data_IF_671734633389
#
_entry.id   IF_671734633389
#
_cell.length_a   1.000
_cell.length_b   1.000
_cell.length_c   1.000
_cell.angle_alpha   90.00
_cell.angle_beta   90.00
_cell.angle_gamma   90.00
#
_symmetry.space_group_name_H-M   'P 1'
#
loop_
_entity.id
_entity.type
_entity.pdbx_description
1 polymer ?
#
# COMPACT_ATOMS: atom_id res chain seq x y z
N UNK A 1 9.11 19.47 -1.63
CA UNK A 1 8.85 18.27 -2.51
C UNK A 1 7.29 18.41 -2.70
N UNK A 2 6.64 17.84 -3.82
CA UNK A 2 4.75 18.91 -3.94
C UNK A 2 4.69 17.06 -3.96
N UNK A 3 2.95 16.84 -3.31
CA UNK A 3 2.66 15.51 -3.51
C UNK A 3 1.04 15.88 -3.89
N UNK A 4 0.61 14.82 -4.85
CA UNK A 4 -0.81 15.31 -4.81
C UNK A 4 -1.44 13.77 -4.26
N UNK A 5 -3.00 14.34 -3.99
CA UNK A 5 -3.58 12.84 -3.58
C UNK A 5 -4.97 13.04 -4.17
N UNK A 6 -5.36 12.19 -4.96
CA UNK A 6 -6.40 11.90 -5.43
C UNK A 6 -7.74 11.09 -4.62
N UNK A 7 -8.43 11.78 -4.45
CA UNK A 7 -10.02 10.95 -3.72
C UNK A 7 -9.74 11.17 -2.82
N UNK A 8 -10.10 12.21 -1.71
CA UNK A 8 -10.56 12.85 -0.32
C UNK A 8 -11.52 11.56 0.21
N UNK A 9 -11.61 10.47 0.31
CA UNK A 9 -12.63 9.43 0.94
C UNK A 9 -11.68 9.40 2.13
N UNK A 10 -12.41 8.82 2.85
CA UNK A 10 -11.56 8.24 4.61
C UNK A 10 -10.42 7.70 4.37
N UNK A 11 -9.58 7.46 3.23
CA UNK A 11 -8.31 6.77 3.21
C UNK A 11 -7.37 7.60 2.71
N UNK A 12 -8.03 8.69 1.49
CA UNK A 12 -7.55 9.98 1.23
C UNK A 12 -7.10 11.04 2.12
N UNK A 13 -8.23 11.59 3.28
CA UNK A 13 -8.00 11.95 4.00
C UNK A 13 -7.05 11.90 5.53
N UNK A 14 -7.13 10.10 5.32
CA UNK A 14 -5.91 10.02 6.38
C UNK A 14 -4.63 9.60 5.93
N UNK A 15 -4.61 9.69 4.41
CA UNK A 15 -3.59 10.27 3.99
C UNK A 15 -2.64 10.99 3.77
N UNK A 16 -3.87 12.01 3.76
CA UNK A 16 -3.29 13.16 3.47
C UNK A 16 -2.57 14.24 5.20
N UNK A 17 -3.63 13.55 6.40
CA UNK A 17 -3.28 13.58 7.60
C UNK A 17 -2.09 13.37 8.32
N UNK A 18 -1.79 11.99 7.71
CA UNK A 18 -0.69 11.14 7.95
C UNK A 18 0.28 11.56 7.25
N UNK A 19 0.08 12.09 6.13
CA UNK A 19 1.63 12.96 5.47
C UNK A 19 1.62 14.26 5.84
N UNK A 20 0.84 14.87 6.07
CA UNK A 20 1.13 16.64 6.95
C UNK A 20 1.64 16.37 8.09
N UNK A 21 1.13 15.69 9.04
CA UNK A 21 2.26 15.23 10.06
C UNK A 21 3.78 14.77 10.23
N UNK A 22 4.64 14.53 8.75
CA UNK A 22 5.82 14.03 8.56
C UNK A 22 6.55 15.46 8.21
N UNK A 23 6.56 16.26 8.18
CA UNK A 23 7.19 17.87 7.20
C UNK A 23 7.92 16.62 5.87
N UNK A 24 7.30 16.00 5.14
CA UNK A 24 7.94 15.36 4.29
C UNK A 24 7.71 16.06 2.64
N UNK A 25 6.68 16.39 2.90
CA UNK A 25 5.97 17.67 1.59
C UNK A 25 6.44 19.16 2.17
N UNK A 26 6.79 20.22 0.98
CA UNK A 26 6.26 21.76 1.30
C UNK A 26 4.76 22.10 0.82
N UNK A 27 4.41 21.20 -0.27
CA UNK A 27 3.70 21.38 -0.68
C UNK A 27 2.28 19.97 -1.20
N UNK A 28 1.09 19.88 -0.85
CA UNK A 28 -0.15 19.28 -1.06
C UNK A 28 -1.20 19.46 -1.98
N UNK A 29 -1.51 18.73 -2.87
CA UNK A 29 -2.39 19.04 -3.37
C UNK A 29 -3.48 17.93 -3.28
N UNK A 30 -4.98 18.73 -2.91
CA UNK A 30 -6.07 17.72 -2.66
C UNK A 30 -6.75 17.60 -4.01
N UNK A 31 -7.43 16.63 -4.31
CA UNK A 31 -8.35 16.54 -5.30
C UNK A 31 -9.51 15.26 -5.27
N UNK A 32 -10.82 15.82 -5.74
CA UNK A 32 -11.92 14.53 -5.25
C UNK A 32 -12.58 15.30 -6.30
N UNK A 33 -13.53 13.98 -7.07
CA UNK A 33 -14.49 14.75 -7.84
C UNK A 33 -15.46 15.79 -7.46
N UNK A 34 -15.45 15.80 -5.97
CA UNK A 34 -16.64 16.03 -4.54
C UNK A 34 -15.96 17.37 -4.47
N UNK A 35 -15.81 18.69 -4.96
CA UNK A 35 -14.74 19.78 -5.16
C UNK A 35 -14.79 20.44 -3.53
N UNK A 36 -16.27 20.41 -2.73
CA UNK A 36 -16.30 20.55 -1.52
C UNK A 36 -15.47 19.68 -0.63
N UNK A 37 -15.69 18.38 -0.95
CA UNK A 37 -14.97 17.77 -0.21
C UNK A 37 -13.82 17.76 -0.29
N UNK A 38 -12.99 18.33 -1.43
CA UNK A 38 -11.18 18.66 -1.63
C UNK A 38 -11.15 19.70 -0.73
N UNK A 39 -12.27 20.71 -0.75
CA UNK A 39 -11.65 22.05 -0.35
C UNK A 39 -12.14 22.28 1.45
N UNK A 40 -12.87 21.48 1.89
CA UNK A 40 -13.12 21.50 3.35
C UNK A 40 -12.12 20.46 3.70
N UNK A 41 -11.25 19.68 3.46
CA UNK A 41 -10.23 18.81 3.68
C UNK A 41 -9.09 19.33 3.78
N UNK A 42 -8.93 20.25 2.62
CA UNK A 42 -7.74 21.23 2.72
C UNK A 42 -7.59 22.82 3.64
N UNK A 43 -8.58 23.20 3.96
CA UNK A 43 -9.09 23.90 4.92
C UNK A 43 -8.42 22.96 6.48
N UNK A 44 -9.05 22.15 6.34
CA UNK A 44 -9.08 21.80 7.80
C UNK A 44 -7.87 21.11 8.29
N UNK A 45 -7.00 20.47 7.43
CA UNK A 45 -5.75 20.16 7.40
C UNK A 45 -4.89 21.00 7.29
N UNK A 46 -5.57 22.35 6.64
CA UNK A 46 -4.61 23.59 6.63
C UNK A 46 -3.90 24.51 8.47
N UNK A 47 -5.28 24.68 8.98
CA UNK A 47 -5.56 24.55 10.41
C UNK A 47 -4.81 23.50 11.23
N UNK A 48 -4.71 22.24 11.27
CA UNK A 48 -3.79 21.41 11.81
C UNK A 48 -2.72 21.72 11.41
N UNK A 49 -2.05 22.15 10.78
CA UNK A 49 -0.64 22.21 9.74
C UNK A 49 0.37 23.13 10.38
N UNK A 50 -0.98 24.82 11.11
CA UNK A 50 -0.29 25.21 11.89
C UNK A 50 0.17 24.73 13.30
N UNK A 51 0.17 23.49 14.20
CA UNK A 51 0.57 22.63 15.02
C UNK A 51 1.72 22.00 14.81
N UNK A 52 2.11 21.47 13.66
CA UNK A 52 2.95 20.85 13.09
C UNK A 52 4.17 21.07 12.26
N UNK A 53 4.13 20.88 11.28
CA UNK A 53 5.08 21.38 9.93
C UNK A 53 4.57 22.34 8.77
N UNK A 54 4.57 23.45 8.85
CA UNK A 54 4.38 24.28 7.58
C UNK A 54 4.74 23.44 6.41
N UNK A 55 2.73 23.63 5.86
CA UNK A 55 2.92 22.72 4.64
C UNK A 55 1.52 23.81 3.75
N UNK A 56 2.30 23.98 2.39
CA UNK A 56 1.10 24.56 1.90
C UNK A 56 0.14 23.37 1.09
N UNK A 57 -1.20 23.69 1.99
CA UNK A 57 -2.47 22.39 1.25
C UNK A 57 -3.27 23.36 0.73
N UNK A 58 -3.28 22.73 -0.87
CA UNK A 58 -4.49 23.21 -1.47
C UNK A 58 -5.92 22.36 -1.76
N UNK A 59 -6.71 22.91 -2.64
CA UNK A 59 -7.72 21.89 -3.16
C UNK A 59 -7.39 22.57 -4.42
N UNK A 60 -7.83 21.42 -5.32
CA UNK A 60 -7.86 21.24 -6.80
C UNK A 60 -9.43 20.86 -7.57
N UNK A 61 -9.93 21.95 -8.48
CA UNK A 61 -10.97 21.18 -9.02
C UNK A 61 -10.47 20.79 -10.68
N UNK A 62 -9.68 20.62 -11.07
CA UNK A 62 -8.21 20.33 -12.34
C UNK A 62 -7.70 19.62 -12.51
N UNK A 63 -6.70 19.18 -13.30
CA UNK A 63 -5.68 17.89 -12.88
C UNK A 63 -4.36 19.10 -13.27
N UNK A 64 -4.69 20.06 -13.82
CA UNK A 64 -4.05 21.27 -13.94
C UNK A 64 -2.98 21.43 -12.67
N UNK A 65 -3.61 21.69 -11.46
CA UNK A 65 -2.99 21.39 -10.08
C UNK A 65 -1.91 20.46 -9.81
N UNK A 66 -2.06 19.11 -10.47
CA UNK A 66 -1.09 18.68 -10.22
C UNK A 66 0.40 19.09 -11.13
N UNK A 67 0.52 19.75 -11.87
CA UNK A 67 1.78 20.42 -12.46
C UNK A 67 3.01 20.50 -11.62
N UNK A 68 3.69 19.51 -11.53
CA UNK A 68 4.82 19.63 -10.27
C UNK A 68 5.09 18.78 -9.51
N UNK A 69 4.10 17.96 -9.65
CA UNK A 69 3.95 16.93 -8.53
C UNK A 69 5.38 16.26 -8.81
N UNK A 70 5.72 15.90 -7.64
CA UNK A 70 6.76 14.54 -7.56
C UNK A 70 6.34 13.01 -7.20
N UNK A 71 5.20 13.45 -6.82
CA UNK A 71 4.64 12.05 -6.10
C UNK A 71 3.03 12.31 -6.30
N UNK A 72 2.57 11.32 -7.05
CA UNK A 72 0.69 11.22 -6.99
C UNK A 72 0.35 10.15 -6.68
N UNK A 73 -0.77 10.05 -5.29
CA UNK A 73 -1.24 9.20 -4.79
C UNK A 73 -2.69 8.92 -5.17
N UNK A 74 -3.15 8.18 -5.88
CA UNK A 74 -4.56 7.45 -6.10
C UNK A 74 -4.83 6.32 -5.33
N UNK A 75 -5.88 7.52 -4.64
CA UNK A 75 -6.70 6.80 -3.37
C UNK A 75 -8.57 7.11 -3.53
N UNK A 76 -8.56 6.94 -4.86
CA UNK A 76 -10.34 7.39 -5.58
C UNK A 76 -10.46 6.03 -6.05
N UNK A 77 -11.53 5.67 -5.48
CA UNK A 77 -11.86 4.43 -5.84
C UNK A 77 -14.18 4.20 -5.50
N UNK A 78 -14.25 3.72 -5.79
CA UNK A 78 -15.98 2.67 -5.16
C UNK A 78 -15.45 2.15 -3.48
N UNK A 79 -16.37 2.04 -3.27
CA UNK A 79 -16.06 1.05 -1.92
C UNK A 79 -17.45 -0.12 -2.44
N UNK A 80 -17.25 -1.33 -1.86
CA UNK A 80 -17.78 -2.43 -2.05
C UNK A 80 -19.32 -1.86 -1.46
N UNK A 81 -20.38 -1.65 -1.87
CA UNK A 81 -21.60 -2.21 -1.47
C UNK A 81 -22.46 -3.13 -0.85
N UNK A 82 -23.48 -3.41 -0.03
CA UNK A 82 -24.05 -4.79 0.29
C UNK A 82 -24.61 -5.06 -1.09
N UNK A 83 -24.71 -6.17 -1.09
CA UNK A 83 -24.89 -7.13 -1.94
C UNK A 83 -24.06 -7.21 -3.36
N UNK A 84 -23.11 -6.07 -3.54
CA UNK A 84 -22.36 -5.88 -4.46
C UNK A 84 -21.09 -6.87 -4.46
N UNK A 85 -20.89 -7.46 -5.92
CA UNK A 85 -19.99 -9.06 -5.82
C UNK A 85 -18.50 -8.17 -6.39
N UNK A 86 -17.69 -8.89 -5.84
CA UNK A 86 -16.05 -8.21 -5.98
C UNK A 86 -16.08 -8.08 -7.55
N UNK A 87 -16.49 -8.62 -8.46
CA UNK A 87 -16.42 -8.36 -10.06
C UNK A 87 -17.19 -7.06 -10.11
N UNK A 88 -18.31 -6.60 -9.67
CA UNK A 88 -19.03 -5.13 -9.76
C UNK A 88 -17.46 -4.33 -9.37
N UNK A 89 -17.41 -4.27 -7.97
CA UNK A 89 -16.07 -3.60 -7.36
C UNK A 89 -15.31 -3.33 -8.34
N UNK A 90 -14.45 -4.51 -8.85
CA UNK A 90 -13.40 -4.57 -9.42
C UNK A 90 -13.70 -3.52 -11.09
N UNK A 91 -14.54 -3.75 -11.78
CA UNK A 91 -15.20 -2.93 -12.72
C UNK A 91 -15.46 -1.69 -12.82
N UNK A 92 -16.31 -1.35 -11.17
CA UNK A 92 -15.95 0.49 -11.24
C UNK A 92 -14.51 0.92 -10.61
N UNK A 93 -13.65 0.37 -10.42
CA UNK A 93 -12.32 0.79 -9.78
C UNK A 93 -11.76 1.05 -10.93
N UNK A 94 -11.56 -0.16 -11.88
CA UNK A 94 -11.21 -0.08 -13.32
C UNK A 94 -11.30 1.20 -14.03
N UNK A 95 -12.42 1.34 -14.06
CA UNK A 95 -13.54 2.91 -15.02
C UNK A 95 -12.65 3.84 -14.34
N UNK A 96 -12.52 4.14 -12.65
CA UNK A 96 -12.24 5.32 -12.02
C UNK A 96 -10.61 5.60 -12.34
N UNK A 97 -9.86 4.34 -12.09
CA UNK A 97 -8.58 4.41 -12.42
C UNK A 97 -7.92 4.77 -14.17
N UNK A 98 -9.07 4.09 -14.93
CA UNK A 98 -8.60 4.41 -16.65
C UNK A 98 -8.96 6.18 -16.86
N UNK A 99 -9.96 6.33 -16.29
CA UNK A 99 -10.43 8.22 -16.49
C UNK A 99 -9.17 8.87 -15.52
N UNK A 100 -8.56 8.72 -14.61
CA UNK A 100 -7.52 9.41 -13.59
C UNK A 100 -6.00 9.39 -14.37
N UNK A 101 -5.81 8.07 -14.27
CA UNK A 101 -4.32 8.06 -15.14
C UNK A 101 -3.89 8.76 -15.97
N UNK A 102 -4.48 8.94 -17.05
CA UNK A 102 -4.57 9.12 -18.25
C UNK A 102 -4.30 11.30 -18.64
N UNK A 103 -5.26 11.31 -17.13
CA UNK A 103 -5.34 13.07 -16.85
C UNK A 103 -4.40 13.64 -16.36
N UNK A 104 -3.77 12.47 -15.35
CA UNK A 104 -2.65 12.92 -14.30
C UNK A 104 -1.49 13.08 -14.80
N UNK A 105 -1.25 12.23 -15.89
CA UNK A 105 -0.16 12.45 -17.06
C UNK A 105 -0.23 12.77 -17.92
N UNK A 106 -1.36 13.65 -18.16
CA UNK A 106 -1.11 14.79 -19.41
C UNK A 106 -0.46 15.94 -18.69
N UNK A 107 -0.65 16.13 -17.16
CA UNK A 107 0.05 17.22 -16.43
C UNK A 107 1.10 17.11 -15.41
N UNK A 108 2.20 15.67 -15.62
CA UNK A 108 2.77 15.79 -14.35
C UNK A 108 3.83 15.97 -15.63
N UNK A 109 4.98 15.69 -15.20
CA UNK A 109 6.53 15.24 -15.39
C UNK A 109 6.93 13.86 -16.03
N UNK A 110 6.59 13.16 -16.66
CA UNK A 110 6.52 11.61 -16.69
C UNK A 110 8.35 11.05 -16.00
N UNK A 111 9.12 12.27 -16.37
CA UNK A 111 10.72 11.83 -16.23
C UNK A 111 11.13 11.51 -14.42
N UNK A 112 9.88 12.05 -13.48
CA UNK A 112 10.14 12.32 -12.41
C UNK A 112 9.42 11.88 -11.75
N UNK A 113 7.57 11.80 -11.79
CA UNK A 113 6.57 11.77 -11.19
C UNK A 113 6.74 9.85 -10.95
N UNK A 114 6.08 9.33 -9.53
CA UNK A 114 6.07 8.42 -9.04
C UNK A 114 4.20 8.33 -8.54
N UNK A 115 3.81 7.28 -8.85
CA UNK A 115 2.42 6.91 -8.79
C UNK A 115 2.54 6.28 -7.47
N UNK A 116 1.36 6.57 -5.89
CA UNK A 116 1.18 5.78 -5.10
C UNK A 116 -0.13 4.97 -5.35
N UNK A 117 -0.10 3.87 -5.27
CA UNK A 117 -1.77 3.32 -5.66
C UNK A 117 -2.17 2.70 -4.22
N UNK A 118 -3.56 2.67 -4.04
CA UNK A 118 -3.92 2.76 -2.68
C UNK A 118 -5.20 1.92 -3.36
N UNK A 119 -6.02 2.42 -4.19
CA UNK A 119 -7.34 2.34 -4.98
C UNK A 119 -7.64 0.81 -5.16
N UNK A 120 -8.36 -0.40 -4.27
CA UNK A 120 -8.41 -1.86 -4.54
C UNK A 120 -9.41 -2.19 -5.74
N UNK A 121 -9.01 -3.10 -6.35
CA UNK A 121 -8.54 -4.25 -6.10
C UNK A 121 -7.18 -3.73 -6.03
N UNK A 122 -6.06 -3.91 -5.19
CA UNK A 122 -4.58 -2.91 -5.30
C UNK A 122 -3.73 -3.43 -6.28
N UNK A 123 -4.02 -4.96 -6.57
CA UNK A 123 -2.85 -5.06 -7.56
C UNK A 123 -2.94 -5.21 -8.58
N UNK A 124 -4.42 -5.16 -9.26
CA UNK A 124 -4.95 -4.91 -10.65
C UNK A 124 -5.07 -3.93 -11.12
N UNK A 125 -5.04 -2.80 -9.73
CA UNK A 125 -4.91 -1.74 -10.12
C UNK A 125 -3.49 -1.14 -10.55
N UNK A 126 -2.18 -1.46 -9.89
CA UNK A 126 -1.43 -1.44 -10.58
C UNK A 126 -0.97 -1.34 -11.53
N UNK A 127 -1.25 -3.13 -11.91
CA UNK A 127 -0.75 -3.68 -13.33
C UNK A 127 -1.55 -2.23 -14.23
N UNK A 128 -2.99 -1.58 -14.22
CA UNK A 128 -3.65 -1.03 -14.90
C UNK A 128 -3.03 0.09 -15.25
N UNK A 129 -2.58 1.30 -14.08
CA UNK A 129 -2.05 2.01 -13.91
C UNK A 129 -0.50 1.89 -14.49
N UNK A 130 0.34 1.18 -14.32
CA UNK A 130 1.54 1.36 -15.39
C UNK A 130 1.64 0.91 -16.58
N UNK A 131 0.41 0.34 -17.27
CA UNK A 131 0.13 0.33 -18.69
C UNK A 131 -0.18 1.30 -19.18
N UNK A 132 -1.36 1.58 -17.98
CA UNK A 132 -1.89 3.37 -18.66
C UNK A 132 -1.41 4.80 -18.78
N UNK A 133 -0.17 4.88 -17.92
CA UNK A 133 0.78 5.45 -16.97
C UNK A 133 1.99 5.69 -18.12
N UNK A 134 2.17 3.97 -18.93
CA UNK A 134 3.75 4.15 -19.51
C UNK A 134 4.60 4.31 -18.81
N UNK A 135 4.82 4.70 -17.70
CA UNK A 135 5.94 5.15 -16.92
C UNK A 135 6.89 3.33 -16.56
N UNK A 136 7.97 3.53 -15.93
CA UNK A 136 8.81 2.51 -15.35
C UNK A 136 7.82 1.91 -14.17
N UNK A 137 7.94 0.62 -14.24
CA UNK A 137 7.54 -0.38 -13.30
C UNK A 137 7.70 -0.16 -12.18
N UNK A 138 9.28 0.35 -11.98
CA UNK A 138 9.77 0.92 -10.26
C UNK A 138 9.29 2.00 -9.76
N UNK A 139 8.32 3.06 -10.69
CA UNK A 139 7.63 4.39 -10.33
C UNK A 139 5.91 3.93 -10.19
N UNK A 140 5.90 3.24 -10.20
CA UNK A 140 4.31 2.57 -10.57
C UNK A 140 4.37 1.90 -9.10
N UNK A 141 3.86 2.23 -7.86
CA UNK A 141 4.09 1.53 -6.38
C UNK A 141 2.44 1.40 -5.80
N UNK A 142 1.86 0.25 -5.69
CA UNK A 142 1.24 0.15 -4.69
C UNK A 142 1.36 -0.07 -3.38
N UNK A 143 0.24 0.06 -2.19
CA UNK A 143 0.87 -0.28 -1.01
C UNK A 143 1.27 -1.32 -0.52
N UNK A 144 0.35 -2.51 -1.63
CA UNK A 144 0.89 -4.16 -1.32
C UNK A 144 0.50 -4.48 -0.27
N UNK A 145 1.09 -5.44 0.50
CA UNK A 145 0.80 -5.86 1.81
C UNK A 145 1.20 -5.31 3.07
N UNK A 146 1.91 -4.15 2.80
CA UNK A 146 2.57 -3.27 3.91
C UNK A 146 1.98 -3.17 5.18
N UNK A 147 0.46 -3.23 5.06
CA UNK A 147 0.05 -3.27 6.62
C UNK A 147 -0.70 -4.54 6.90
N UNK A 148 -0.55 -5.46 6.02
CA UNK A 148 -0.66 -7.04 6.33
C UNK A 148 0.63 -7.18 7.11
N UNK A 149 1.70 -6.98 6.89
CA UNK A 149 3.03 -7.30 7.47
C UNK A 149 3.25 -6.84 8.17
N UNK A 150 2.57 -5.18 8.77
CA UNK A 150 2.43 -4.60 9.87
C UNK A 150 2.13 -5.02 10.91
N UNK A 151 0.38 -5.90 10.60
CA UNK A 151 -0.28 -6.57 11.28
C UNK A 151 0.43 -8.32 11.66
N UNK A 152 1.35 -8.77 11.09
CA UNK A 152 1.75 -9.77 11.54
C UNK A 152 3.05 -9.86 12.70
N UNK A 153 3.74 -8.87 12.25
CA UNK A 153 4.85 -8.19 13.16
C UNK A 153 4.32 -7.60 14.58
N UNK A 154 2.89 -7.22 14.11
CA UNK A 154 2.63 -6.49 15.81
C UNK A 154 1.84 -7.48 16.24
N UNK A 155 1.36 -8.37 15.87
CA UNK A 155 1.14 -9.75 16.61
C UNK A 155 1.81 -11.01 16.79
N UNK A 156 3.03 -10.99 16.36
CA UNK A 156 4.18 -11.85 16.80
C UNK A 156 5.11 -11.19 18.20
N UNK A 157 5.20 -10.19 17.82
CA UNK A 157 5.66 -8.87 18.79
C UNK A 157 5.27 -9.17 19.96
N UNK A 158 3.95 -8.98 20.09
CA UNK A 158 2.79 -9.28 20.94
C UNK A 158 3.05 -10.52 21.86
N UNK A 159 2.95 -11.50 21.10
CA UNK A 159 3.00 -12.87 21.80
C UNK A 159 4.50 -13.26 21.62
N UNK A 160 5.58 -12.71 21.36
CA UNK A 160 6.61 -13.14 21.85
C UNK A 160 7.71 -12.34 22.88
N UNK A 161 6.42 -11.57 23.34
CA UNK A 161 6.84 -10.33 24.42
C UNK A 161 7.98 -9.33 24.07
N UNK A 162 8.50 -9.04 22.89
CA UNK A 162 9.28 -8.50 22.03
C UNK A 162 8.62 -7.08 21.04
N UNK A 163 9.79 -6.01 21.20
CA UNK A 163 9.12 -4.81 20.67
C UNK A 163 8.84 -5.26 18.82
N UNK A 164 7.88 -4.64 18.25
CA UNK A 164 7.75 -5.23 16.95
C UNK A 164 8.73 -4.83 15.48
N UNK A 165 9.41 -3.49 16.41
CA UNK A 165 10.80 -3.59 15.68
C UNK A 165 11.50 -4.44 15.70
N UNK A 166 12.10 -5.61 15.94
CA UNK A 166 12.78 -6.70 16.64
C UNK A 166 12.10 -7.85 15.44
N UNK A 167 11.06 -7.77 15.38
CA UNK A 167 10.14 -8.61 14.04
C UNK A 167 10.43 -8.03 13.02
N UNK A 168 11.29 -9.34 11.79
CA UNK A 168 11.15 -9.30 10.91
C UNK A 168 10.31 -10.50 10.11
N UNK A 169 9.43 -10.15 9.44
CA UNK A 169 8.34 -10.97 9.05
C UNK A 169 7.74 -10.53 7.71
N UNK A 170 7.19 -11.45 6.50
CA UNK A 170 6.57 -10.91 5.54
C UNK A 170 5.32 -10.95 5.47
N UNK A 171 4.06 -10.52 4.94
CA UNK A 171 3.10 -11.33 3.98
C UNK A 171 3.18 -11.15 2.93
N UNK A 172 3.43 -11.91 2.14
CA UNK A 172 3.49 -11.65 0.15
C UNK A 172 2.23 -12.06 -0.94
N UNK A 173 2.57 -11.56 -1.80
CA UNK A 173 1.48 -12.07 -2.64
C UNK A 173 0.28 -11.03 -2.84
N UNK A 174 -0.80 -11.44 -3.27
CA UNK A 174 -1.96 -10.22 -3.57
C UNK A 174 -2.63 -9.60 -2.59
N UNK A 175 -2.75 -8.67 -2.22
CA UNK A 175 -3.57 -7.72 -1.23
C UNK A 175 -4.97 -8.27 -1.18
N UNK A 176 -4.55 -9.01 -0.29
CA UNK A 176 -6.03 -9.74 -0.43
C UNK A 176 -6.16 -11.37 0.44
N UNK A 177 -7.10 -11.85 -0.08
CA UNK A 177 -7.73 -13.03 0.87
C UNK A 177 -6.27 -14.33 0.74
N UNK A 178 -5.70 -14.33 -0.87
CA UNK A 178 -4.89 -15.33 -0.81
C UNK A 178 -3.48 -14.85 -0.24
N UNK A 179 -3.26 -13.87 0.43
CA UNK A 179 -1.71 -13.70 0.50
C UNK A 179 -0.97 -14.72 1.52
N UNK A 180 -0.10 -14.44 1.84
CA UNK A 180 0.74 -15.57 2.51
C UNK A 180 1.91 -14.94 3.06
N UNK A 181 1.91 -16.04 4.61
CA UNK A 181 2.78 -15.23 5.64
C UNK A 181 3.69 -16.25 5.53
N UNK A 182 4.96 -15.28 4.88
CA UNK A 182 6.26 -16.44 5.07
C UNK A 182 7.24 -16.63 6.19
N UNK A 183 6.36 -17.37 6.71
CA UNK A 183 7.15 -17.95 8.16
C UNK A 183 8.39 -18.58 8.02
N UNK A 184 8.96 -19.28 7.33
CA UNK A 184 10.36 -19.52 6.61
C UNK A 184 11.00 -18.66 6.74
N UNK A 185 10.59 -17.46 6.50
CA UNK A 185 11.93 -16.19 6.16
C UNK A 185 11.34 -15.17 7.13
N UNK A 186 11.21 -15.37 8.99
CA UNK A 186 10.58 -14.84 9.49
C UNK A 186 11.97 -14.75 10.76
N UNK A 187 12.08 -13.84 11.24
CA UNK A 187 13.61 -13.78 12.34
C UNK A 187 12.90 -12.65 13.47
N UNK A 188 13.49 -12.93 14.65
CA UNK A 188 13.53 -11.93 15.77
C UNK A 188 15.25 -11.52 15.75
N UNK A 189 15.60 -10.48 16.30
CA UNK A 189 16.55 -9.74 16.80
C UNK A 189 17.73 -10.40 15.76
N UNK A 190 17.39 -10.98 14.53
CA UNK A 190 18.54 -11.32 13.86
C UNK A 190 18.26 -13.37 13.52
N UNK A 191 17.66 -13.87 14.64
CA UNK A 191 18.00 -15.07 14.81
C UNK A 191 16.46 -15.43 13.94
N UNK A 192 16.57 -16.68 13.40
CA UNK A 192 15.41 -17.44 12.93
C UNK A 192 14.36 -17.63 14.09
N UNK A 193 13.11 -17.42 13.15
CA UNK A 193 11.85 -17.78 14.40
C UNK A 193 11.73 -18.58 15.62
N UNK A 194 12.47 -19.83 14.72
CA UNK A 194 12.04 -20.83 15.58
C UNK A 194 13.49 -21.36 16.58
N UNK A 195 14.30 -20.52 15.94
CA UNK A 195 15.85 -20.37 16.77
C UNK A 195 15.26 -19.53 18.09
N UNK A 196 14.97 -18.50 17.83
CA UNK A 196 14.45 -17.72 18.79
C UNK A 196 13.59 -17.85 19.97
N UNK A 197 12.19 -18.55 19.51
CA UNK A 197 11.57 -19.35 19.89
C UNK A 197 11.99 -20.58 21.20
N UNK A 198 12.91 -21.52 20.64
CA UNK A 198 13.92 -22.38 21.47
C UNK A 198 14.96 -21.69 22.56
N UNK A 199 15.44 -20.26 22.15
CA UNK A 199 16.13 -19.89 23.03
C UNK A 199 15.51 -19.64 24.11
N UNK A 200 14.12 -18.33 23.79
CA UNK A 200 13.44 -18.08 24.80
C UNK A 200 12.07 -19.05 25.48
N UNK A 201 12.10 -20.15 25.15
CA UNK A 201 11.38 -21.36 25.46
C UNK A 201 9.91 -20.57 25.42
N UNK A 202 9.38 -20.26 24.15
CA UNK A 202 8.35 -19.48 23.70
C UNK A 202 7.74 -20.13 22.44
N UNK A 203 7.27 -21.39 22.56
CA UNK A 203 7.32 -21.79 21.00
C UNK A 203 6.01 -21.20 20.19
N UNK A 204 5.38 -21.03 19.22
CA UNK A 204 4.42 -20.49 18.43
C UNK A 204 4.41 -21.67 17.79
N UNK A 205 3.73 -22.37 18.39
CA UNK A 205 2.79 -24.12 17.43
C UNK A 205 2.21 -23.56 16.43
N UNK A 206 2.22 -25.08 15.53
CA UNK A 206 1.46 -25.08 14.25
C UNK A 206 -0.19 -24.21 14.15
N UNK A 207 -0.50 -24.31 15.29
CA UNK A 207 -1.94 -24.05 15.78
C UNK A 207 -2.48 -22.86 16.15
N UNK A 208 -1.00 -22.31 16.80
CA UNK A 208 -0.63 -20.76 17.13
C UNK A 208 -0.19 -19.84 15.64
N UNK A 209 0.47 -20.19 14.71
CA UNK A 209 0.55 -19.49 13.30
C UNK A 209 -0.85 -19.70 12.66
N UNK A 210 -1.93 -20.17 12.64
CA UNK A 210 -2.56 -20.57 12.12
C UNK A 210 -3.64 -19.24 12.55
N UNK A 211 -3.51 -19.53 13.77
CA UNK A 211 -4.34 -18.21 14.42
C UNK A 211 -4.17 -17.14 13.76
N UNK A 212 -2.85 -16.90 14.20
CA UNK A 212 -2.04 -15.43 13.62
C UNK A 212 -2.23 -14.98 12.31
N UNK A 213 -2.35 -15.97 11.11
CA UNK A 213 -2.44 -15.91 9.77
C UNK A 213 -3.86 -15.31 9.85
N UNK A 214 -5.17 -16.32 10.01
CA UNK A 214 -6.37 -15.78 10.62
C UNK A 214 -6.66 -14.54 10.63
N UNK A 215 -6.04 -14.03 11.97
CA UNK A 215 -6.01 -12.66 12.69
C UNK A 215 -5.21 -11.52 11.40
N UNK A 216 -4.39 -11.41 10.77
CA UNK A 216 -4.21 -11.28 9.83
C UNK A 216 -4.70 -11.00 8.92
N UNK A 217 -5.15 -11.79 8.16
CA UNK A 217 -6.36 -11.75 7.28
C UNK A 217 -7.54 -11.17 7.28
N UNK A 218 -7.56 -11.26 8.54
CA UNK A 218 -9.66 -10.72 9.29
C UNK A 218 -9.60 -9.32 10.03
N UNK A 219 -8.38 -8.88 10.34
CA UNK A 219 -8.10 -7.34 11.01
C UNK A 219 -8.96 -6.28 10.20
N UNK A 220 -8.92 -6.43 8.82
CA UNK A 220 -10.00 -5.20 8.01
C UNK A 220 -10.91 -5.51 8.27
N UNK A 221 -11.45 -6.46 8.66
CA UNK A 221 -12.95 -7.07 8.31
C UNK A 221 -13.51 -7.07 9.73
N UNK A 222 -12.80 -6.88 10.56
CA UNK A 222 -12.89 -6.76 12.16
C UNK A 222 -12.93 -5.44 12.44
N UNK A 223 -12.08 -4.82 11.88
CA UNK A 223 -12.13 -3.22 12.18
C UNK A 223 -13.26 -2.15 11.41
N UNK A 224 -13.69 -2.63 10.05
CA UNK A 224 -14.69 -2.60 9.05
C UNK A 224 -16.07 -2.91 9.99
N UNK A 225 -16.09 -3.93 10.78
CA UNK A 225 -17.74 -4.05 11.42
C UNK A 225 -17.64 -2.77 12.21
N UNK A 226 -16.14 -2.86 13.23
CA UNK A 226 -16.70 -1.73 14.30
C UNK A 226 -16.71 -0.26 13.75
N UNK A 227 -16.17 -0.43 13.05
CA UNK A 227 -15.85 1.77 12.37
C UNK A 227 -16.44 1.99 10.89
N UNK A 228 -16.70 0.80 10.41
CA UNK A 228 -17.44 1.67 9.04
C UNK A 228 -16.41 1.02 7.88
N UNK A 229 -15.33 1.24 8.41
CA UNK A 229 -14.32 1.45 7.39
C UNK A 229 -12.66 1.44 8.08
N UNK A 230 -11.64 0.92 7.23
CA UNK A 230 -10.41 1.20 7.61
C UNK A 230 -9.67 2.22 7.08
N UNK A 231 -8.95 3.20 7.74
CA UNK A 231 -8.55 4.30 7.17
C UNK A 231 -7.07 4.98 8.06
N UNK A 232 -6.63 4.29 9.40
CA UNK A 232 -5.54 5.13 9.83
C UNK A 232 -4.35 4.28 9.64
N UNK A 233 -4.42 2.72 9.48
CA UNK A 233 -3.34 2.21 9.07
C UNK A 233 -2.67 2.42 8.02
N UNK A 234 -3.71 2.29 6.84
CA UNK A 234 -3.20 2.71 5.59
C UNK A 234 -2.58 4.01 5.29
N UNK A 235 -3.22 4.86 6.20
CA UNK A 235 -2.74 6.56 5.94
C UNK A 235 -0.90 6.43 6.97
N UNK A 236 -1.09 5.77 7.87
CA UNK A 236 0.66 5.56 8.02
C UNK A 236 1.49 4.92 7.48
N UNK A 237 0.64 3.82 6.82
CA UNK A 237 1.47 3.06 6.17
C UNK A 237 2.38 3.55 4.81
N UNK A 238 1.25 4.46 4.34
CA UNK A 238 1.46 5.00 3.19
C UNK A 238 2.38 6.28 3.31
N UNK A 239 2.84 7.08 4.31
CA UNK A 239 3.39 8.25 5.33
C UNK A 239 4.94 7.02 5.36
N UNK A 240 5.10 6.01 5.70
CA UNK A 240 6.23 5.16 5.62
C UNK A 240 7.11 5.12 4.40
N UNK A 241 6.05 4.75 3.44
CA UNK A 241 6.29 4.49 2.26
C UNK A 241 7.21 5.67 1.40
N UNK A 242 6.32 6.96 1.98
CA UNK A 242 6.46 8.41 1.39
C UNK A 242 8.08 8.53 2.04
N UNK A 243 7.87 8.19 3.14
CA UNK A 243 9.42 8.95 3.76
C UNK A 243 10.48 7.73 3.10
N UNK A 244 10.30 6.63 3.04
CA UNK A 244 11.57 6.13 2.47
C UNK A 244 11.67 6.65 0.78
N UNK A 245 10.98 6.67 0.07
CA UNK A 245 11.21 7.46 -0.99
C UNK A 245 11.40 8.76 -1.38
N UNK A 246 11.13 9.65 -0.35
CA UNK A 246 11.21 11.27 0.02
C UNK A 246 13.19 11.53 0.30
N UNK A 247 13.26 10.52 1.31
CA UNK A 247 14.44 10.40 2.19
C UNK A 247 15.64 9.74 1.22
N UNK A 248 15.54 8.72 0.54
CA UNK A 248 16.00 7.80 -0.11
C UNK A 248 16.87 6.43 1.29
N UNK A 249 15.53 6.00 1.97
CA UNK A 249 16.05 5.34 3.52
C UNK A 249 16.57 4.22 2.80
N UNK A 250 15.72 3.73 1.57
CA UNK A 250 16.37 2.02 0.42
C UNK A 250 15.85 0.99 1.91
N UNK A 251 14.45 1.19 2.24
CA UNK A 251 13.89 0.44 3.15
C UNK A 251 13.23 -0.90 2.36
N UNK A 252 13.05 -1.99 3.03
CA UNK A 252 12.54 -3.20 2.62
C UNK A 252 11.33 -3.22 2.70
N UNK A 253 10.55 -2.93 2.48
CA UNK A 253 8.49 -2.96 1.98
C UNK A 253 8.23 -3.63 1.77
N UNK A 254 6.82 -4.31 1.66
CA UNK A 254 6.28 -5.22 1.15
C UNK A 254 5.04 -4.62 0.04
N UNK A 255 5.87 -3.79 -0.71
CA UNK A 255 4.79 -3.21 -2.00
C UNK A 255 4.85 -3.85 -2.85
N UNK A 256 3.53 -3.53 -3.60
CA UNK A 256 2.92 -4.08 -4.90
C UNK A 256 3.64 -3.53 -6.07
N UNK A 257 4.37 -4.06 -7.19
CA UNK A 257 4.85 -3.52 -8.30
C UNK A 257 5.00 -4.62 -9.75
N UNK A 258 4.68 -4.25 -10.94
CA UNK A 258 4.78 -5.27 -12.20
C UNK A 258 6.14 -5.99 -12.34
N UNK A 259 6.56 -6.99 -11.79
CA UNK A 259 7.52 -7.78 -12.24
C UNK A 259 7.02 -8.66 -13.40
N UNK A 260 8.63 -9.29 -13.73
CA UNK A 260 8.56 -10.02 -14.80
C UNK A 260 8.83 -9.24 -16.25
N UNK A 261 8.51 -10.53 -17.53
CA UNK A 261 8.12 -10.07 -18.60
C UNK A 261 7.37 -10.72 -19.42
N UNK A 262 7.00 -9.66 -20.63
CA UNK A 262 6.13 -10.34 -22.05
C UNK A 262 4.58 -10.28 -20.92
N UNK A 263 4.27 -12.12 -21.26
CA UNK A 263 2.90 -12.50 -20.46
C UNK A 263 2.86 -12.14 -19.10
N UNK A 264 4.28 -12.98 -18.12
CA UNK A 264 4.28 -13.10 -17.07
C UNK A 264 4.53 -11.96 -16.34
N UNK A 265 4.18 -10.16 -16.59
CA UNK A 265 4.19 -9.53 -15.99
C UNK A 265 3.12 -9.38 -15.06
N UNK A 266 3.44 -9.52 -13.70
CA UNK A 266 2.54 -9.74 -12.79
C UNK A 266 2.87 -8.47 -11.70
N UNK A 267 1.90 -7.47 -11.08
CA UNK A 267 1.77 -6.86 -9.82
C UNK A 267 1.61 -7.67 -8.78
N UNK A 268 2.60 -8.05 -7.58
CA UNK A 268 2.15 -8.11 -6.28
C UNK A 268 3.26 -7.94 -5.43
N UNK A 269 2.90 -7.83 -4.04
CA UNK A 269 3.33 -8.14 -2.87
C UNK A 269 4.61 -8.68 -2.66
N UNK A 270 6.02 -7.84 -3.04
CA UNK A 270 6.84 -8.66 -1.91
C UNK A 270 7.88 -7.96 -1.15
N UNK A 271 8.80 -8.51 -0.67
CA UNK A 271 9.77 -7.52 -0.21
C UNK A 271 11.09 -6.87 -1.14
N UNK A 272 10.50 -5.18 -1.23
CA UNK A 272 11.48 -4.53 -2.07
C UNK A 272 12.06 -3.28 -1.47
N UNK A 273 13.42 -3.21 -1.86
CA UNK A 273 14.01 -1.66 -1.40
C UNK A 273 13.50 -1.09 -2.74
N UNK A 274 12.90 0.15 -1.40
CA UNK A 274 12.70 1.54 -1.96
C UNK A 274 13.10 2.48 -1.67
N UNK A 275 13.42 3.30 -2.72
CA UNK A 275 14.51 5.19 -2.51
C UNK A 275 13.60 6.11 -3.11
N UNK A 276 14.63 6.57 -3.77
CA UNK A 276 14.14 8.12 -3.96
C UNK A 276 13.97 7.57 -5.36
N UNK A 277 14.29 6.86 -6.51
CA UNK A 277 14.47 6.55 -7.34
C UNK A 277 12.55 5.58 -7.81
N UNK A 278 12.12 5.20 -6.45
CA UNK A 278 11.25 4.12 -6.52
C UNK A 278 11.39 2.64 -6.29
N UNK A 279 10.87 1.69 -6.78
CA UNK A 279 11.39 0.57 -5.97
C UNK A 279 12.79 -0.08 -7.19
N UNK A 280 14.03 0.09 -6.39
CA UNK A 280 15.33 -0.46 -6.76
C UNK A 280 15.39 -1.79 -6.95
N UNK A 281 15.14 -2.67 -6.02
CA UNK A 281 14.95 -3.94 -6.24
C UNK A 281 14.17 -5.03 -5.57
N UNK A 282 13.65 -6.29 -6.77
CA UNK A 282 12.76 -7.21 -5.44
C UNK A 282 13.42 -8.11 -4.92
N UNK A 283 13.43 -8.74 -3.65
CA UNK A 283 13.68 -9.65 -2.91
C UNK A 283 12.91 -10.63 -3.20
N UNK A 284 13.74 -11.85 -2.80
CA UNK A 284 13.13 -12.84 -2.74
C UNK A 284 13.31 -14.37 -1.56
N UNK A 285 12.46 -13.97 -0.79
CA UNK A 285 12.41 -14.84 0.43
C UNK A 285 12.58 -16.27 0.70
N UNK A 286 13.77 -16.78 1.29
CA UNK A 286 13.51 -18.32 1.33
C UNK A 286 12.22 -18.78 1.69
N UNK A 287 10.88 -19.71 1.25
CA UNK A 287 9.89 -19.71 1.14
C UNK A 287 9.81 -21.48 1.67
N UNK A 288 9.06 -22.39 2.25
CA UNK A 288 9.14 -23.50 2.11
C UNK A 288 8.10 -23.83 1.03
N UNK A 289 8.02 -25.29 0.42
CA UNK A 289 7.11 -25.83 -0.49
C UNK A 289 5.90 -25.54 -0.13
N UNK A 290 5.52 -25.16 0.52
CA UNK A 290 3.82 -24.90 0.74
C UNK A 290 3.34 -23.25 0.37
N UNK A 291 5.00 -22.79 0.98
CA UNK A 291 4.43 -21.42 1.52
C UNK A 291 4.77 -20.77 -0.58
N UNK A 292 5.67 -21.12 -1.42
CA UNK A 292 5.70 -21.03 -2.42
C UNK A 292 4.59 -21.18 -3.37
N UNK A 293 4.31 -22.65 -3.27
CA UNK A 293 2.64 -23.17 -3.59
C UNK A 293 1.79 -22.08 -3.64
N UNK A 294 1.40 -21.76 -2.41
CA UNK A 294 0.31 -20.28 -2.08
C UNK A 294 0.73 -19.57 -2.59
N UNK A 295 2.13 -19.09 -2.56
CA UNK A 295 2.59 -17.68 -3.62
C UNK A 295 2.14 -17.21 -4.85
N UNK A 296 2.44 -18.59 -5.82
CA UNK A 296 2.21 -18.61 -6.63
C UNK A 296 0.54 -18.70 -7.32
N UNK A 297 -0.42 -19.97 -6.34
CA UNK A 297 -1.79 -19.59 -6.52
C UNK A 297 -2.16 -18.10 -5.98
N UNK A 298 -1.79 -17.17 -5.53
CA UNK A 298 -1.72 -15.93 -5.66
C UNK A 298 -1.81 -15.40 -6.74
N UNK A 299 -0.53 -15.58 -6.89
CA UNK A 299 -0.39 -14.57 -8.29
C UNK A 299 -1.52 -15.47 -9.60
N UNK A 300 -1.52 -16.29 -9.89
CA UNK A 300 -2.95 -16.70 -10.35
C UNK A 300 -4.27 -16.00 -10.59
N UNK A 301 -4.68 -15.39 -8.85
CA UNK A 301 -5.51 -15.00 -8.58
C UNK A 301 -5.78 -13.22 -9.42
N UNK A 302 -4.47 -13.05 -8.96
CA UNK A 302 -4.06 -11.66 -9.47
C UNK A 302 -4.46 -11.76 -10.92
N UNK A 303 -4.04 -12.34 -11.90
CA UNK A 303 -3.42 -12.67 -13.34
C UNK A 303 -5.18 -12.98 -13.75
N UNK A 304 -6.19 -13.79 -13.47
CA UNK A 304 -7.18 -14.65 -13.37
C UNK A 304 -8.35 -12.75 -13.41
N UNK A 305 -7.97 -12.02 -12.27
CA UNK A 305 -8.48 -10.76 -11.95
C UNK A 305 -8.08 -9.81 -12.92
N UNK A 306 -6.67 -9.44 -13.53
CA UNK A 306 -6.60 -8.56 -14.50
C UNK A 306 -6.95 -9.22 -15.72
N UNK A 307 -7.13 -10.11 -16.10
CA UNK A 307 -7.28 -11.05 -17.57
C UNK A 307 -8.74 -10.81 -17.66
N UNK A 308 -9.66 -10.36 -16.24
CA UNK A 308 -11.15 -10.07 -16.62
C UNK A 308 -11.22 -8.57 -16.97
N UNK A 309 -10.18 -7.65 -17.19
CA UNK A 309 -10.62 -6.03 -17.68
C UNK A 309 -10.28 -5.73 -19.49
#
# INVERSE_FOLDING_TARGET
MKISIIGIGAVGAAVATAVAGTGLAHEMVLFDRDGLRARAAAEDLGHAAAFSYDIKINAANNYRAMRGSDIVIIAAGANQKPGETRTDLLQKNVAVVSDIIPRVMANVDAKRVKLIIVTNPLDVMVMLAQKLSKLPASRVIGTGTMLDTARLRTILGRTLGVSTRAVHAYVLGEHGDSSVVAWAAASVGGLPLDEFCRQTKNPITAAARQTIEYRVHNAAYEIIRGRGATWDGIGAAVADLLRSIVNDERRILTVSTVDGAGREKLAMSLPRIVGADGVVASLHPKLSSAEATNLRKSGKIIRANYDAI
#
